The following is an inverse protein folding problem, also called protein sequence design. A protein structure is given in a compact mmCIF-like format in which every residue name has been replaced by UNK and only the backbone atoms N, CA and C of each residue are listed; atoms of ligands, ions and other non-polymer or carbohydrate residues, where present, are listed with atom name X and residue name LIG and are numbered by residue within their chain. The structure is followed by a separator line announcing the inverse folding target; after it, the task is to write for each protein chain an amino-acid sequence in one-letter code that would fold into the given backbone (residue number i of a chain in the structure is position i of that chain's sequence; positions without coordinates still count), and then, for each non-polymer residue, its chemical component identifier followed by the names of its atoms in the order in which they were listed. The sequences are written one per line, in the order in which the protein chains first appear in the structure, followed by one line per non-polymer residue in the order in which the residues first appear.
data_IF_664129023126
#
_entry.id   IF_664129023126
#
_cell.length_a   1.000
_cell.length_b   1.000
_cell.length_c   1.000
_cell.angle_alpha   90.00
_cell.angle_beta   90.00
_cell.angle_gamma   90.00
#
_symmetry.space_group_name_H-M   'P 1'
#
loop_
_entity.id
_entity.type
_entity.pdbx_description
1 polymer ?
#
# COMPACT_ATOMS: atom_id res chain seq x y z
N UNK A 1 -29.72 -56.68 29.21
CA UNK A 1 -30.30 -55.43 27.78
C UNK A 1 -29.01 -54.46 28.88
N UNK A 2 -28.27 -53.89 27.43
CA UNK A 2 -27.75 -52.53 27.89
C UNK A 2 -28.60 -51.48 27.28
N UNK A 3 -28.34 -50.38 28.20
CA UNK A 3 -29.39 -48.78 28.06
C UNK A 3 -27.72 -48.05 27.75
N UNK A 4 -27.66 -47.46 26.76
CA UNK A 4 -27.28 -46.52 25.35
C UNK A 4 -27.12 -45.02 26.69
N UNK A 5 -26.66 -44.71 27.01
CA UNK A 5 -26.71 -42.94 27.73
C UNK A 5 -26.89 -42.40 26.70
N UNK A 6 -27.76 -41.07 25.81
CA UNK A 6 -27.11 -40.05 24.91
C UNK A 6 -27.15 -38.74 25.72
N UNK A 7 -26.05 -38.23 25.58
CA UNK A 7 -25.46 -36.88 26.26
C UNK A 7 -26.91 -36.02 25.97
N UNK A 8 -27.27 -35.52 26.50
CA UNK A 8 -28.16 -33.90 26.47
C UNK A 8 -27.46 -32.47 26.42
N UNK A 9 -27.53 -32.07 25.23
CA UNK A 9 -26.90 -30.47 24.65
C UNK A 9 -27.56 -29.62 25.79
N UNK A 10 -26.93 -28.52 26.49
CA UNK A 10 -27.37 -27.70 27.14
C UNK A 10 -28.20 -26.14 26.71
N UNK A 11 -29.35 -26.39 26.91
CA UNK A 11 -30.10 -25.24 26.58
C UNK A 11 -30.36 -23.90 27.24
N UNK A 12 -28.71 -23.54 27.41
CA UNK A 12 -28.53 -22.34 28.33
C UNK A 12 -28.78 -21.54 27.24
N UNK A 13 -29.84 -20.34 27.30
CA UNK A 13 -30.35 -18.99 27.12
C UNK A 13 -29.45 -17.96 26.38
N UNK A 14 -27.71 -18.17 27.57
CA UNK A 14 -27.06 -17.56 27.05
C UNK A 14 -26.01 -18.37 26.19
N UNK A 15 -26.23 -18.86 25.51
CA UNK A 15 -25.47 -19.63 24.59
C UNK A 15 -25.99 -19.05 23.27
N UNK A 16 -27.25 -18.75 23.20
CA UNK A 16 -27.99 -18.52 22.32
C UNK A 16 -27.47 -16.80 21.81
N UNK A 17 -27.82 -15.91 23.50
CA UNK A 17 -26.90 -14.61 23.51
C UNK A 17 -25.37 -14.58 23.01
N UNK A 18 -24.61 -15.51 23.23
CA UNK A 18 -23.56 -15.06 22.89
C UNK A 18 -23.16 -15.43 21.18
N UNK A 19 -24.16 -16.57 20.87
CA UNK A 19 -23.96 -17.04 19.21
C UNK A 19 -25.08 -15.56 18.39
N UNK A 20 -25.96 -15.15 18.92
CA UNK A 20 -26.24 -13.64 18.77
C UNK A 20 -25.20 -12.40 18.47
N UNK A 21 -24.69 -12.23 19.23
CA UNK A 21 -23.47 -11.38 19.67
C UNK A 21 -22.44 -11.84 18.54
N UNK A 22 -22.20 -12.66 17.57
CA UNK A 22 -21.02 -13.12 17.04
C UNK A 22 -21.42 -12.91 15.60
N UNK A 23 -22.42 -13.27 15.20
CA UNK A 23 -23.41 -12.62 14.56
C UNK A 23 -23.21 -11.45 13.70
N UNK A 24 -23.64 -10.54 14.89
CA UNK A 24 -23.43 -8.96 14.59
C UNK A 24 -22.29 -8.72 14.83
N UNK A 25 -21.06 -8.94 14.59
CA UNK A 25 -19.62 -8.77 14.08
C UNK A 25 -19.26 -9.03 13.04
N UNK A 26 -20.18 -9.46 12.26
CA UNK A 26 -20.44 -9.70 10.46
C UNK A 26 -20.87 -8.58 9.68
N UNK A 27 -20.88 -7.14 10.33
CA UNK A 27 -21.32 -6.27 9.48
C UNK A 27 -19.91 -5.78 9.35
N UNK A 28 -18.52 -6.77 8.96
CA UNK A 28 -17.22 -5.65 8.59
C UNK A 28 -17.53 -5.01 7.03
N UNK A 29 -17.74 -4.02 7.29
CA UNK A 29 -18.05 -3.16 5.88
C UNK A 29 -16.57 -3.28 5.46
N UNK A 30 -16.58 -3.81 4.09
CA UNK A 30 -14.73 -4.37 3.78
C UNK A 30 -14.15 -2.40 3.30
N UNK A 31 -13.98 -2.29 4.41
CA UNK A 31 -12.83 -1.20 4.35
C UNK A 31 -11.33 -1.28 3.95
N UNK A 32 -10.98 -1.24 2.70
CA UNK A 32 -9.66 -1.74 1.97
C UNK A 32 -8.69 -0.77 2.25
N UNK A 33 -8.67 -0.91 3.31
CA UNK A 33 -7.34 -0.15 3.96
C UNK A 33 -6.26 -0.22 2.97
N UNK A 34 -5.37 0.66 2.83
CA UNK A 34 -3.86 0.48 2.32
C UNK A 34 -2.88 -0.35 2.62
N UNK A 35 -2.55 -1.26 2.32
CA UNK A 35 -1.51 -2.34 2.39
C UNK A 35 -0.30 -1.71 3.50
N UNK A 36 -0.02 -2.09 4.41
CA UNK A 36 0.85 -1.61 5.44
C UNK A 36 2.53 -1.81 4.98
N UNK A 37 2.50 -2.56 4.22
CA UNK A 37 3.73 -2.50 3.49
C UNK A 37 4.31 -1.45 2.51
N UNK A 38 3.48 -1.37 1.73
CA UNK A 38 3.57 -0.31 0.84
C UNK A 38 3.48 1.29 1.19
N UNK A 39 2.16 1.44 2.19
CA UNK A 39 2.05 2.52 3.01
C UNK A 39 3.20 3.09 3.72
N UNK A 40 3.65 1.93 4.36
CA UNK A 40 5.45 2.64 4.89
C UNK A 40 6.32 2.54 4.02
N UNK A 41 6.61 1.88 2.81
CA UNK A 41 7.62 1.87 1.44
C UNK A 41 7.02 3.21 1.30
N UNK A 42 6.03 3.81 0.54
CA UNK A 42 5.86 5.40 0.60
C UNK A 42 5.94 6.14 1.30
N UNK A 43 6.10 5.70 3.03
CA UNK A 43 6.27 7.17 4.06
C UNK A 43 7.37 7.22 3.84
N UNK A 44 8.72 5.87 3.31
CA UNK A 44 10.02 5.76 3.82
C UNK A 44 10.77 6.71 2.15
N UNK A 45 9.95 6.54 1.38
CA UNK A 45 9.99 7.35 0.32
C UNK A 45 10.32 8.91 0.38
N UNK A 46 8.72 9.24 1.02
CA UNK A 46 8.39 10.78 0.90
C UNK A 46 9.70 11.25 2.13
N UNK A 47 9.91 10.74 3.08
CA UNK A 47 10.76 10.81 3.98
C UNK A 47 12.24 11.16 3.27
N UNK A 48 12.90 10.53 1.85
CA UNK A 48 14.39 10.90 1.30
C UNK A 48 13.75 12.22 0.62
N UNK A 49 12.66 12.89 0.55
CA UNK A 49 12.35 13.55 -0.22
C UNK A 49 12.57 15.44 0.18
N UNK A 50 12.86 16.49 -0.48
CA UNK A 50 12.19 17.56 -0.13
C UNK A 50 11.62 18.39 -0.90
N UNK A 51 10.57 19.18 -0.68
CA UNK A 51 9.81 20.03 -1.74
C UNK A 51 9.16 21.40 -1.30
N UNK A 52 8.99 22.35 -2.05
CA UNK A 52 8.50 23.50 -1.55
C UNK A 52 6.93 23.53 -1.16
N UNK A 53 6.08 22.19 -2.15
CA UNK A 53 4.80 21.85 -1.81
C UNK A 53 4.90 20.45 -1.34
N UNK A 54 4.87 20.28 -0.34
CA UNK A 54 4.82 18.90 0.82
C UNK A 54 3.56 17.72 0.12
N UNK A 55 4.48 16.47 0.07
CA UNK A 55 2.83 15.80 -0.47
C UNK A 55 1.95 15.38 0.90
N UNK A 56 0.67 15.63 0.14
CA UNK A 56 0.09 15.28 1.34
C UNK A 56 -0.42 13.54 2.08
N UNK A 57 0.85 13.25 2.33
CA UNK A 57 1.30 11.88 2.78
C UNK A 57 1.32 11.72 4.18
N UNK A 58 0.46 11.14 4.83
CA UNK A 58 0.35 10.70 6.19
C UNK A 58 0.04 9.39 7.10
N UNK A 59 0.97 9.01 8.13
CA UNK A 59 0.70 7.78 8.45
C UNK A 59 -0.28 7.55 8.88
N UNK A 60 -1.21 8.70 9.42
CA UNK A 60 -2.81 8.72 10.46
C UNK A 60 -3.77 8.69 9.25
N UNK A 61 -3.47 8.66 7.48
CA UNK A 61 -4.58 8.77 6.86
C UNK A 61 -4.09 7.40 5.58
N UNK A 62 -5.78 6.66 5.40
CA UNK A 62 -5.58 5.68 4.48
C UNK A 62 -4.45 5.86 2.54
N UNK A 63 -3.73 5.21 2.71
CA UNK A 63 -2.44 5.42 1.08
C UNK A 63 -4.25 6.07 -0.19
N UNK A 64 -4.73 4.63 0.04
CA UNK A 64 -5.95 4.50 -1.40
C UNK A 64 -6.40 5.40 -1.67
N UNK A 65 -7.19 5.65 -0.58
CA UNK A 65 -8.08 6.70 -0.54
C UNK A 65 -7.70 8.60 -0.75
N UNK A 66 -7.20 8.66 0.12
CA UNK A 66 -6.33 10.05 1.01
C UNK A 66 -5.51 10.35 0.52
N UNK A 67 -4.09 9.98 -0.48
CA UNK A 67 -3.08 10.83 -0.90
C UNK A 67 -2.89 10.77 -2.19
N UNK A 68 -2.13 11.83 -2.75
CA UNK A 68 -2.28 12.39 -4.30
C UNK A 68 -1.57 11.39 -5.09
N UNK A 69 -1.80 11.34 -5.81
CA UNK A 69 -0.86 10.43 -6.97
C UNK A 69 -0.83 8.83 -6.50
N UNK A 70 -1.34 8.27 -5.36
CA UNK A 70 -1.82 6.72 -5.02
C UNK A 70 -3.29 6.38 -5.69
N UNK A 71 -2.92 5.59 -6.53
CA UNK A 71 -3.85 3.97 -7.29
C UNK A 71 -3.70 2.88 -6.06
N UNK A 72 -4.39 2.12 -5.75
CA UNK A 72 -4.09 0.65 -5.29
C UNK A 72 -5.51 -0.05 -5.87
N UNK A 73 -4.97 -1.29 -6.25
CA UNK A 73 -6.25 -2.15 -6.60
C UNK A 73 -7.29 -2.74 -5.33
N UNK A 74 -7.92 -3.86 -5.78
CA UNK A 74 -9.11 -4.08 -5.08
C UNK A 74 -8.64 -4.93 -3.88
N UNK A 75 -7.10 -5.33 -3.17
CA UNK A 75 -6.60 -5.64 -2.19
C UNK A 75 -5.79 -4.56 -1.40
N UNK A 76 -6.04 -3.17 -1.70
CA UNK A 76 -5.06 -2.34 -1.00
C UNK A 76 -3.70 -2.13 -1.28
N UNK A 77 -2.84 -2.88 -2.51
CA UNK A 77 -2.11 -2.62 -3.13
C UNK A 77 -1.91 -1.82 -3.93
N UNK A 78 -0.52 -0.85 -3.74
CA UNK A 78 -0.17 0.06 -4.72
C UNK A 78 -0.06 -0.64 -6.18
N UNK A 79 -0.58 0.17 -6.77
CA UNK A 79 -0.89 -0.54 -8.33
C UNK A 79 0.14 0.90 -9.36
N UNK A 80 -0.14 2.06 -8.85
CA UNK A 80 0.19 3.59 -9.62
C UNK A 80 0.80 4.34 -8.71
N UNK A 81 1.74 5.31 -9.10
CA UNK A 81 2.59 5.77 -8.11
C UNK A 81 2.65 7.32 -9.28
N UNK A 82 1.93 8.22 -9.10
CA UNK A 82 2.20 9.08 -10.07
C UNK A 82 2.36 10.94 -9.72
N UNK A 83 3.27 11.38 -10.03
CA UNK A 83 3.86 12.53 -9.23
C UNK A 83 4.64 13.45 -10.22
N UNK A 84 4.06 13.73 -11.40
CA UNK A 84 4.78 14.71 -12.22
C UNK A 84 4.64 15.69 -11.93
N UNK A 85 5.76 17.05 -11.90
CA UNK A 85 5.87 18.53 -12.00
C UNK A 85 5.40 18.73 -10.85
N UNK A 86 6.04 18.08 -9.66
CA UNK A 86 5.70 17.98 -8.18
C UNK A 86 6.67 19.50 -7.56
N UNK A 87 8.04 19.11 -8.73
CA UNK A 87 9.33 19.78 -8.02
C UNK A 87 10.19 19.32 -6.86
N UNK A 88 9.74 17.77 -6.82
CA UNK A 88 10.81 17.01 -5.93
C UNK A 88 11.72 16.91 -6.12
N UNK A 89 12.72 16.98 -4.73
CA UNK A 89 13.84 16.92 -4.37
C UNK A 89 14.70 16.02 -3.67
N UNK A 90 15.90 15.84 -3.69
CA UNK A 90 16.40 14.15 -3.22
C UNK A 90 16.96 12.98 -4.19
N UNK A 91 17.09 11.69 -3.42
CA UNK A 91 16.87 10.34 -4.32
C UNK A 91 15.64 9.98 -4.43
N UNK A 92 15.87 8.67 -6.03
CA UNK A 92 14.89 7.86 -5.49
C UNK A 92 15.14 6.82 -4.53
N UNK A 93 13.98 6.50 -3.85
CA UNK A 93 14.22 5.50 -2.38
C UNK A 93 14.21 3.95 -2.70
N UNK A 94 14.91 2.94 -2.55
CA UNK A 94 14.91 1.34 -2.88
C UNK A 94 13.95 1.21 -2.38
N UNK A 95 13.14 2.01 -1.04
CA UNK A 95 11.94 1.30 -0.43
C UNK A 95 10.74 1.37 -1.28
N UNK A 96 10.72 2.02 -3.05
CA UNK A 96 9.81 1.91 -3.98
C UNK A 96 9.95 0.61 -4.41
N UNK A 97 10.66 -0.15 -4.26
CA UNK A 97 11.02 -1.56 -4.80
C UNK A 97 10.26 -2.54 -3.98
N UNK A 98 9.41 -1.99 -3.01
CA UNK A 98 8.68 -3.36 -1.76
C UNK A 98 7.24 -2.90 -2.08
N UNK A 99 7.12 -1.98 -3.53
CA UNK A 99 5.73 -2.16 -3.73
C UNK A 99 5.34 -3.14 -5.14
N UNK A 100 5.15 -4.27 -4.84
CA UNK A 100 5.28 -5.67 -5.49
C UNK A 100 4.17 -5.68 -6.59
N UNK A 101 2.85 -4.71 -6.22
CA UNK A 101 1.55 -4.55 -7.33
C UNK A 101 1.86 -3.59 -8.13
N UNK A 102 3.24 -2.64 -7.85
CA UNK A 102 3.48 -1.31 -9.07
C UNK A 102 3.84 -1.71 -10.27
N UNK A 103 2.05 -0.80 -11.36
CA UNK A 103 2.65 -0.88 -12.53
C UNK A 103 2.65 0.13 -13.33
N UNK A 104 2.76 1.09 -12.55
CA UNK A 104 2.86 2.61 -13.71
C UNK A 104 3.60 3.46 -12.32
N UNK A 105 4.62 4.04 -12.42
CA UNK A 105 5.50 4.75 -12.14
C UNK A 105 5.69 6.06 -12.67
N UNK A 106 5.21 7.40 -12.30
CA UNK A 106 5.73 8.39 -12.73
C UNK A 106 6.30 9.17 -11.83
N UNK A 107 7.38 9.93 -12.31
CA UNK A 107 8.12 11.05 -11.28
C UNK A 107 8.74 12.01 -12.58
N UNK A 108 8.35 11.99 -13.66
CA UNK A 108 8.84 13.06 -14.74
C UNK A 108 8.47 13.79 -14.53
N UNK A 109 9.71 14.87 -14.75
CA UNK A 109 9.61 16.32 -14.86
C UNK A 109 9.73 17.31 -13.32
N UNK A 110 10.39 16.17 -12.13
CA UNK A 110 10.90 16.91 -10.82
C UNK A 110 11.99 17.68 -11.05
N UNK A 111 12.77 17.30 -9.80
CA UNK A 111 13.81 17.88 -9.55
C UNK A 111 15.03 16.96 -8.76
N UNK A 112 14.60 15.52 -9.34
CA UNK A 112 15.09 13.95 -8.24
C UNK A 112 16.94 14.45 -8.98
N UNK A 113 17.58 13.57 -8.13
CA UNK A 113 18.64 13.49 -8.55
C UNK A 113 19.75 12.18 -8.00
N UNK A 114 20.91 11.51 -8.80
CA UNK A 114 21.36 10.65 -7.51
C UNK A 114 21.10 9.54 -9.06
N UNK A 115 21.74 8.44 -8.73
CA UNK A 115 21.35 6.88 -9.16
C UNK A 115 19.76 6.21 -8.64
N UNK A 116 18.96 5.85 -9.51
CA UNK A 116 17.99 4.94 -9.65
C UNK A 116 18.55 3.90 -8.69
N UNK A 117 17.17 2.84 -8.29
CA UNK A 117 17.65 1.88 -7.03
C UNK A 117 16.96 0.52 -8.51
N UNK A 118 17.90 0.55 -9.73
CA UNK A 118 17.19 -0.18 -10.50
C UNK A 118 17.41 -1.73 -10.25
N UNK A 119 18.44 -2.01 -9.64
CA UNK A 119 18.51 -3.56 -9.07
C UNK A 119 17.32 -3.64 -7.77
N UNK A 120 16.27 -3.17 -7.52
CA UNK A 120 15.56 -3.08 -6.64
C UNK A 120 14.12 -3.03 -7.75
N UNK A 121 13.75 -2.12 -8.59
CA UNK A 121 13.01 -2.12 -10.01
C UNK A 121 12.51 -3.49 -10.52
N UNK A 122 13.86 -4.11 -10.43
CA UNK A 122 13.98 -5.50 -10.86
C UNK A 122 13.18 -6.99 -10.52
N UNK A 123 12.76 -6.53 -8.98
CA UNK A 123 11.49 -7.29 -8.47
C UNK A 123 10.56 -6.93 -8.83
N UNK A 124 10.13 -5.53 -9.01
CA UNK A 124 8.72 -5.18 -9.47
C UNK A 124 8.16 -6.36 -10.43
N UNK A 125 7.67 -7.24 -10.44
CA UNK A 125 7.04 -8.22 -11.22
C UNK A 125 6.23 -7.55 -12.22
N UNK A 126 5.22 -6.41 -11.91
CA UNK A 126 3.75 -6.00 -12.52
C UNK A 126 4.06 -4.65 -12.94
N UNK A 127 5.10 -4.61 -13.53
CA UNK A 127 6.35 -2.92 -13.92
C UNK A 127 5.65 -2.55 -15.39
N UNK A 128 4.97 -2.11 -15.90
CA UNK A 128 4.89 -2.10 -16.82
C UNK A 128 5.26 -0.65 -17.40
N UNK A 129 5.20 0.61 -16.45
CA UNK A 129 5.50 1.91 -17.01
C UNK A 129 6.46 2.60 -15.96
N UNK A 130 7.32 3.02 -16.21
CA UNK A 130 8.15 3.77 -15.45
C UNK A 130 8.74 4.85 -16.29
N UNK A 131 8.35 6.45 -15.90
CA UNK A 131 8.57 7.35 -16.40
C UNK A 131 9.10 8.24 -15.27
N UNK A 132 10.93 8.56 -15.80
CA UNK A 132 12.05 9.47 -14.82
C UNK A 132 12.25 10.55 -15.07
N UNK A 133 11.82 10.61 -17.27
CA UNK A 133 12.18 11.73 -17.12
C UNK A 133 12.26 12.85 -17.22
N UNK A 134 12.91 14.20 -17.51
CA UNK A 134 12.91 15.23 -16.95
C UNK A 134 13.30 15.43 -15.60
N UNK A 135 14.33 14.87 -15.61
CA UNK A 135 15.07 14.62 -13.78
C UNK A 135 16.53 15.52 -13.33
N UNK A 136 17.29 15.15 -12.96
CA UNK A 136 18.98 15.20 -12.53
C UNK A 136 19.20 13.91 -12.09
N UNK A 137 18.70 12.90 -12.64
CA UNK A 137 19.40 11.38 -12.36
C UNK A 137 20.54 11.39 -13.40
N UNK A 138 21.44 10.24 -13.01
CA UNK A 138 22.98 9.79 -13.48
C UNK A 138 22.91 8.69 -13.06
N UNK A 139 23.73 8.00 -14.18
CA UNK A 139 23.43 6.17 -14.75
C UNK A 139 22.88 6.00 -15.74
N UNK A 140 23.70 4.95 -16.30
CA UNK A 140 23.10 4.54 -17.47
C UNK A 140 21.80 3.39 -17.36
N UNK A 141 20.94 3.68 -18.03
CA UNK A 141 19.87 2.22 -18.33
C UNK A 141 20.57 1.49 -19.32
N UNK A 142 21.20 0.58 -18.73
CA UNK A 142 22.54 -0.32 -19.11
C UNK A 142 21.43 -1.98 -19.17
#
# INVERSE_FOLDING_TARGET
MRAELQPRLPHSSSFYLLFILLLYSSNLSYQQTCNQQDQQALLTFSDSLSSSAPLNWSSTSDCCSSWEGIECDGKGRVIRLWLPYRRLKGNISSSLGQLSGLSQLNLSHNLLSGFPPFGRFSSLKSIEIIDLSSNHLYGDLS
#
